data_IF_410505709071
#
_entry.id   IF_410505709071
#
_cell.length_a   1.000
_cell.length_b   1.000
_cell.length_c   1.000
_cell.angle_alpha   90.00
_cell.angle_beta   90.00
_cell.angle_gamma   90.00
#
_symmetry.space_group_name_H-M   'P 1'
#
loop_
_entity.id
_entity.type
_entity.pdbx_description
1 polymer ?
#
# COMPACT_ATOMS: atom_id res chain seq x y z
N UNK A 1 11.17 7.11 0.48
CA UNK A 1 10.96 5.98 0.42
C UNK A 1 11.00 6.21 -1.52
N UNK A 2 11.30 4.93 -2.27
CA UNK A 2 11.65 5.43 -3.72
C UNK A 2 10.05 5.46 -4.71
N UNK A 3 9.35 5.10 -3.73
CA UNK A 3 7.87 4.94 -4.24
C UNK A 3 6.77 5.33 -3.80
N UNK A 4 5.93 5.65 -3.98
CA UNK A 4 4.56 6.70 -3.32
C UNK A 4 3.23 5.63 -3.12
N UNK A 5 2.53 6.13 -2.24
CA UNK A 5 0.66 5.14 -2.58
C UNK A 5 0.25 5.78 -3.48
N UNK A 6 0.57 6.89 -3.61
CA UNK A 6 -0.17 7.93 -5.44
C UNK A 6 0.85 6.46 -6.40
N UNK A 7 1.79 5.89 -6.76
CA UNK A 7 2.34 5.38 -7.50
C UNK A 7 1.48 4.24 -7.54
N UNK A 8 1.22 3.32 -6.46
CA UNK A 8 0.63 1.67 -6.21
C UNK A 8 -0.83 2.44 -6.83
N UNK A 9 -1.47 3.31 -6.38
CA UNK A 9 -3.34 3.78 -7.10
C UNK A 9 -2.86 3.68 -8.87
N UNK A 10 -1.76 4.50 -9.30
CA UNK A 10 -1.85 4.32 -10.75
C UNK A 10 -1.51 2.96 -11.56
N UNK A 11 -0.63 1.99 -10.37
CA UNK A 11 -0.77 0.80 -11.11
C UNK A 11 -1.82 0.37 -10.97
N UNK A 12 -2.33 0.32 -10.37
CA UNK A 12 -3.90 -0.27 -10.30
C UNK A 12 -5.10 0.40 -11.05
N UNK A 13 -4.63 1.18 -11.52
CA UNK A 13 -5.78 1.82 -12.22
C UNK A 13 -4.89 1.52 -13.95
N UNK A 14 -3.93 0.86 -14.43
CA UNK A 14 -3.36 0.68 -15.46
C UNK A 14 -3.47 -0.75 -15.35
N UNK A 15 -3.44 -1.52 -14.42
CA UNK A 15 -3.79 -2.95 -14.23
C UNK A 15 -5.50 -3.09 -14.92
N UNK A 16 -5.84 -2.56 -14.20
CA UNK A 16 -7.85 -2.19 -14.69
C UNK A 16 -7.86 -1.85 -16.14
N UNK A 17 -7.16 -1.48 -16.70
CA UNK A 17 -6.74 -0.72 -18.24
C UNK A 17 -6.36 -1.91 -19.33
N UNK A 18 -5.40 -2.76 -18.56
CA UNK A 18 -5.26 -4.13 -19.08
C UNK A 18 -5.60 -4.99 -19.61
N UNK A 19 -6.56 -4.86 -18.41
CA UNK A 19 -7.82 -6.35 -18.23
C UNK A 19 -9.06 -5.73 -19.43
N UNK A 20 -9.52 -4.28 -19.31
CA UNK A 20 -10.41 -4.06 -20.14
C UNK A 20 -10.30 -3.94 -21.72
N UNK A 21 -8.93 -4.68 -21.90
CA UNK A 21 -8.50 -4.19 -23.53
C UNK A 21 -9.48 -5.74 -24.55
N UNK A 22 -10.01 -5.07 -25.30
CA UNK A 22 -10.98 -6.16 -26.21
C UNK A 22 -9.74 -6.65 -26.97
N UNK A 23 -10.24 -7.61 -27.77
CA UNK A 23 -9.82 -8.93 -27.85
C UNK A 23 -8.35 -9.76 -27.61
N UNK A 24 -8.18 -9.88 -26.03
CA UNK A 24 -7.46 -10.84 -25.43
C UNK A 24 -7.80 -12.24 -25.58
N UNK A 25 -6.56 -12.85 -25.56
CA UNK A 25 -6.80 -14.79 -25.81
C UNK A 25 -7.21 -14.90 -24.09
N UNK A 26 -7.71 -16.37 -24.10
CA UNK A 26 -8.24 -17.01 -22.82
C UNK A 26 -6.70 -17.07 -21.61
N UNK A 27 -5.85 -16.96 -21.94
CA UNK A 27 -4.41 -17.20 -21.63
C UNK A 27 -4.13 -15.96 -20.99
N UNK A 28 -3.82 -15.03 -22.00
CA UNK A 28 -3.67 -13.42 -21.57
C UNK A 28 -4.87 -13.03 -19.99
N UNK A 29 -5.68 -13.06 -20.44
CA UNK A 29 -7.11 -12.74 -19.01
C UNK A 29 -6.24 -13.41 -18.46
N UNK A 30 -5.92 -14.29 -17.85
CA UNK A 30 -5.58 -15.50 -16.68
C UNK A 30 -4.23 -15.45 -16.39
N UNK A 31 -3.49 -14.58 -17.35
CA UNK A 31 -2.19 -13.98 -16.70
C UNK A 31 -2.73 -12.75 -16.37
N UNK A 32 -3.04 -12.15 -16.70
CA UNK A 32 -3.61 -10.75 -15.91
C UNK A 32 -4.54 -10.89 -14.73
N UNK A 33 -5.38 -11.66 -14.49
CA UNK A 33 -5.97 -11.42 -13.45
C UNK A 33 -4.92 -12.36 -12.40
N UNK A 34 -3.63 -13.35 -12.76
CA UNK A 34 -2.97 -13.51 -11.55
C UNK A 34 -2.37 -12.38 -10.92
N UNK A 35 -1.50 -11.58 -12.40
CA UNK A 35 -1.09 -9.86 -12.01
C UNK A 35 -1.62 -9.36 -11.38
N UNK A 36 -2.80 -8.81 -11.48
CA UNK A 36 -3.95 -8.35 -10.72
C UNK A 36 -3.81 -8.72 -9.07
N UNK A 37 -4.29 -9.88 -8.77
CA UNK A 37 -4.16 -10.49 -7.52
C UNK A 37 -2.78 -10.16 -6.87
N UNK A 38 -1.81 -10.49 -7.62
CA UNK A 38 -0.57 -10.30 -6.67
C UNK A 38 -0.37 -8.58 -6.66
N UNK A 39 -0.74 -8.01 -7.38
CA UNK A 39 -1.15 -6.22 -6.95
C UNK A 39 -1.71 -6.20 -5.78
N UNK A 40 -3.00 -6.66 -5.84
CA UNK A 40 -3.71 -6.22 -4.82
C UNK A 40 -3.49 -6.92 -3.74
N UNK A 41 -2.53 -8.28 -3.18
CA UNK A 41 -2.05 -8.32 -2.27
C UNK A 41 -0.82 -7.20 -1.74
N UNK A 42 0.40 -7.15 -2.36
CA UNK A 42 0.89 -6.25 -2.15
C UNK A 42 0.12 -4.75 -1.80
N UNK A 43 -0.54 -4.22 -2.36
CA UNK A 43 -1.22 -2.99 -2.48
C UNK A 43 -2.12 -3.49 -0.71
N UNK A 44 -2.34 -4.04 -0.29
CA UNK A 44 -3.12 -4.44 1.09
C UNK A 44 -1.83 -4.53 2.07
N UNK A 45 -0.76 -4.80 2.16
CA UNK A 45 0.26 -4.69 2.60
C UNK A 45 0.50 -3.66 3.00
N UNK A 46 0.73 -2.75 2.00
CA UNK A 46 0.98 -1.55 1.67
C UNK A 46 0.09 -0.43 2.65
N UNK A 47 -1.16 -0.51 2.37
CA UNK A 47 -2.53 0.21 2.92
C UNK A 47 -2.64 -0.78 4.51
N UNK A 48 -1.95 -1.51 4.90
CA UNK A 48 -1.76 -2.05 6.33
C UNK A 48 -0.77 -1.35 6.97
N UNK A 49 -0.06 -0.80 6.46
CA UNK A 49 1.68 0.12 7.11
C UNK A 49 0.77 1.29 6.89
N UNK A 50 0.33 2.03 6.05
CA UNK A 50 -0.12 2.93 6.01
C UNK A 50 -1.51 3.57 7.39
N UNK A 51 -2.02 2.45 7.61
CA UNK A 51 -2.99 2.64 8.79
C UNK A 51 -2.07 2.57 10.21
N UNK A 52 -1.37 1.73 10.32
CA UNK A 52 -0.65 1.63 11.03
C UNK A 52 0.07 2.71 11.34
N UNK A 53 0.51 3.49 10.46
CA UNK A 53 1.32 4.84 10.86
C UNK A 53 0.33 6.12 10.99
N UNK A 54 -1.22 5.77 10.67
CA UNK A 54 -2.01 6.87 10.72
C UNK A 54 -2.93 6.51 12.31
N UNK A 55 -2.49 4.88 12.97
CA UNK A 55 -3.11 4.71 14.27
C UNK A 55 -1.71 5.53 15.46
N UNK A 56 -0.67 5.01 14.91
CA UNK A 56 0.19 5.76 15.77
C UNK A 56 0.29 7.01 15.94
N UNK A 57 0.23 7.61 15.32
CA UNK A 57 0.10 9.16 14.83
C UNK A 57 -1.31 9.90 15.50
N UNK A 58 -2.09 8.79 15.84
CA UNK A 58 -3.42 9.42 16.29
C UNK A 58 -2.77 9.22 18.22
N UNK A 59 -2.51 7.60 18.57
CA UNK A 59 -1.83 7.70 19.40
C UNK A 59 -0.62 8.43 20.19
N UNK A 60 0.21 9.02 19.37
CA UNK A 60 0.90 10.34 19.90
C UNK A 60 0.04 11.39 19.80
N UNK A 61 -1.02 11.98 19.24
CA UNK A 61 -1.69 13.24 19.40
C UNK A 61 -2.73 12.76 20.59
N UNK A 62 -3.02 11.85 20.99
CA UNK A 62 -3.82 11.17 22.65
C UNK A 62 -3.17 11.72 23.60
N UNK A 63 -1.75 10.93 23.67
CA UNK A 63 -0.83 10.92 24.67
C UNK A 63 0.04 11.39 24.46
N UNK A 64 0.53 12.24 23.93
CA UNK A 64 1.97 13.06 23.66
C UNK A 64 3.00 11.96 23.65
N UNK A 65 4.26 12.52 24.15
CA UNK A 65 5.58 12.22 24.42
C UNK A 65 5.18 10.74 24.89
N UNK A 66 4.86 10.85 26.08
CA UNK A 66 4.48 9.60 26.90
C UNK A 66 4.51 8.37 26.12
N UNK A 67 4.14 8.07 24.98
CA UNK A 67 3.96 6.33 24.10
C UNK A 67 4.96 6.57 23.04
N UNK A 68 6.05 7.35 22.87
CA UNK A 68 7.10 7.12 21.92
C UNK A 68 7.66 5.91 22.01
N UNK A 69 8.41 5.61 23.73
CA UNK A 69 8.58 5.05 23.62
C UNK A 69 8.22 3.52 23.17
N UNK A 70 7.16 3.85 22.64
CA UNK A 70 6.02 2.05 22.44
C UNK A 70 5.83 2.49 21.17
N UNK A 71 6.62 3.13 20.00
CA UNK A 71 6.29 3.63 19.16
C UNK A 71 7.38 4.00 18.24
N UNK A 72 8.56 2.81 17.86
CA UNK A 72 9.98 3.15 17.73
C UNK A 72 9.86 3.19 16.43
N UNK A 73 9.01 3.42 15.37
CA UNK A 73 9.13 3.41 14.23
C UNK A 73 8.59 5.00 13.44
N UNK A 74 8.02 6.01 14.82
CA UNK A 74 7.41 7.22 14.57
C UNK A 74 7.91 7.89 15.67
N UNK A 75 9.04 7.38 16.46
CA UNK A 75 9.58 8.62 17.53
C UNK A 75 11.02 8.10 17.52
N UNK A 76 12.04 7.13 17.18
CA UNK A 76 12.99 7.17 17.11
C UNK A 76 14.00 8.06 16.95
N UNK A 77 14.96 8.61 17.46
CA UNK A 77 16.08 9.59 17.39
C UNK A 77 16.40 9.70 16.12
N UNK A 78 16.38 10.96 14.97
CA UNK A 78 17.29 10.56 13.75
C UNK A 78 19.02 10.63 14.37
N UNK A 79 19.35 9.40 14.33
CA UNK A 79 20.85 9.17 14.19
C UNK A 79 21.12 9.75 12.63
#
# INVERSE_FOLDING_TARGET
MRNKLSDLNNHLFAQLERMAEDGMSQEKIEQEAKRAEAIVSVADQITRNADLQLKAAKLFAEHGQAVLPMLPQIGGPKE
#
